data_IF_496149778397
#
_entry.id   IF_496149778397
#
_cell.length_a   1.000
_cell.length_b   1.000
_cell.length_c   1.000
_cell.angle_alpha   90.00
_cell.angle_beta   90.00
_cell.angle_gamma   90.00
#
_symmetry.space_group_name_H-M   'P 1'
#
loop_
_entity.id
_entity.type
_entity.pdbx_description
1 polymer ?
#
# COMPACT_ATOMS: atom_id res chain seq x y z
N UNK A 1 -7.16 -7.83 -1.02
CA UNK A 1 -6.40 -7.74 -0.51
C UNK A 1 -7.19 -7.43 0.92
N UNK A 2 -7.44 -6.43 1.08
CA UNK A 2 -7.97 -5.55 2.73
C UNK A 2 -9.24 -6.30 2.79
N UNK A 3 -10.30 -6.79 1.90
CA UNK A 3 -11.46 -7.10 2.20
C UNK A 3 -11.38 -8.72 2.37
N UNK A 4 -10.23 -9.37 2.50
CA UNK A 4 -9.98 -10.78 2.67
C UNK A 4 -9.45 -10.60 4.08
N UNK A 5 -9.05 -9.68 4.78
CA UNK A 5 -8.76 -9.13 6.03
C UNK A 5 -9.99 -8.53 7.25
N UNK A 6 -11.19 -8.58 6.30
CA UNK A 6 -12.33 -8.03 6.52
C UNK A 6 -12.37 -6.52 6.78
N UNK A 7 -11.51 -5.99 6.55
CA UNK A 7 -11.39 -4.58 6.25
C UNK A 7 -12.07 -3.97 5.06
N UNK A 8 -13.13 -2.85 5.20
CA UNK A 8 -13.80 -2.71 4.10
C UNK A 8 -13.00 -1.28 3.61
N UNK A 9 -12.28 -1.55 2.58
CA UNK A 9 -11.91 -0.52 1.82
C UNK A 9 -12.46 0.19 0.63
N UNK A 10 -11.90 1.76 0.75
CA UNK A 10 -12.64 1.82 -1.05
C UNK A 10 -12.02 2.85 -1.71
N UNK A 11 -12.29 3.38 -2.59
CA UNK A 11 -11.62 4.52 -3.32
C UNK A 11 -12.08 5.93 -2.74
N UNK A 12 -12.31 6.67 -2.84
CA UNK A 12 -12.73 8.39 -2.61
C UNK A 12 -12.15 8.76 -4.24
N UNK A 13 -13.29 9.48 -4.42
CA UNK A 13 -13.56 10.44 -5.63
C UNK A 13 -12.75 11.73 -5.32
N UNK A 14 -11.48 12.00 -6.48
CA UNK A 14 -10.70 13.27 -6.80
C UNK A 14 -9.52 12.78 -4.94
N UNK A 15 -8.98 12.09 -4.27
CA UNK A 15 -8.92 11.53 -3.30
C UNK A 15 -7.63 10.45 -3.89
N UNK A 16 -6.66 10.76 -4.61
CA UNK A 16 -5.82 9.47 -4.47
C UNK A 16 -5.55 8.40 -2.93
N UNK A 17 -5.57 7.30 -3.06
CA UNK A 17 -4.97 6.42 -2.25
C UNK A 17 -6.38 5.17 -1.69
N UNK A 18 -6.19 4.44 -0.85
CA UNK A 18 -7.60 3.74 -0.60
C UNK A 18 -7.80 4.26 0.77
N UNK A 19 -9.23 3.97 1.16
CA UNK A 19 -9.75 4.36 2.30
C UNK A 19 -10.10 3.40 3.10
N UNK A 20 -10.28 3.70 4.46
CA UNK A 20 -11.42 3.31 5.28
C UNK A 20 -11.87 4.18 5.85
N UNK A 21 -13.05 4.32 5.50
CA UNK A 21 -13.99 5.68 6.10
C UNK A 21 -13.47 6.80 5.78
N UNK A 22 -13.12 7.93 6.31
CA UNK A 22 -12.39 9.14 6.16
C UNK A 22 -11.01 8.51 6.30
N UNK A 23 -10.37 7.65 6.90
CA UNK A 23 -9.20 7.32 7.32
C UNK A 23 -8.47 6.41 5.80
N UNK A 24 -6.91 7.08 5.92
CA UNK A 24 -6.23 6.44 4.48
C UNK A 24 -5.55 5.53 5.29
N UNK A 25 -5.87 4.19 4.48
CA UNK A 25 -5.08 2.79 4.54
C UNK A 25 -3.58 2.75 3.70
N UNK A 26 -3.57 3.67 2.28
CA UNK A 26 -2.82 3.12 1.67
C UNK A 26 -2.48 4.31 0.79
N UNK A 27 -1.36 5.21 0.43
CA UNK A 27 -0.69 6.48 -0.46
C UNK A 27 -0.46 5.31 -1.88
N UNK A 28 -0.77 5.79 -2.85
CA UNK A 28 -0.65 5.70 -4.48
C UNK A 28 0.22 6.98 -4.92
N UNK A 29 1.05 6.55 -5.57
CA UNK A 29 2.03 7.53 -6.42
C UNK A 29 2.66 6.39 -7.35
N UNK A 30 2.53 6.96 -8.45
CA UNK A 30 3.36 6.57 -9.47
C UNK A 30 3.64 7.48 -10.61
N UNK A 31 4.76 7.22 -11.31
CA UNK A 31 5.93 7.96 -12.13
C UNK A 31 5.50 7.20 -13.54
N UNK A 32 5.77 7.85 -14.88
CA UNK A 32 6.42 7.09 -15.98
C UNK A 32 6.90 8.00 -16.54
N UNK A 33 8.28 6.98 -16.98
CA UNK A 33 9.53 7.61 -17.84
C UNK A 33 9.74 6.66 -18.79
N UNK A 34 10.07 7.04 -20.07
CA UNK A 34 10.34 6.21 -21.46
C UNK A 34 9.59 5.27 -20.84
N UNK A 35 8.11 4.62 -20.93
CA UNK A 35 7.36 3.61 -20.85
C UNK A 35 7.51 2.75 -19.76
N UNK A 36 8.11 3.18 -18.73
CA UNK A 36 8.67 2.52 -17.84
C UNK A 36 8.14 2.98 -16.26
N UNK A 37 7.28 2.11 -15.10
CA UNK A 37 6.29 2.79 -14.58
C UNK A 37 7.67 3.02 -13.22
N UNK A 38 7.46 3.67 -12.78
CA UNK A 38 7.87 4.19 -10.95
C UNK A 38 7.48 4.70 -10.15
N UNK A 39 7.95 4.29 -8.70
CA UNK A 39 7.20 4.21 -7.59
C UNK A 39 6.32 3.11 -7.48
N UNK A 40 4.92 3.15 -6.98
CA UNK A 40 4.32 2.55 -6.65
C UNK A 40 2.85 2.93 -5.81
N UNK A 41 2.93 2.22 -4.47
CA UNK A 41 1.76 2.58 -3.46
C UNK A 41 2.79 2.03 -2.37
N UNK A 42 2.07 2.66 -1.09
CA UNK A 42 2.03 2.35 0.19
C UNK A 42 1.13 2.00 0.99
N UNK A 43 1.03 0.77 1.50
CA UNK A 43 0.00 0.30 2.43
C UNK A 43 0.33 -0.23 3.75
N UNK A 44 -0.49 1.30 4.46
CA UNK A 44 -0.01 0.80 6.14
C UNK A 44 -0.80 -0.49 6.52
N UNK A 45 0.47 -1.79 6.74
CA UNK A 45 0.27 -2.52 7.47
C UNK A 45 0.18 -2.47 9.29
N UNK A 46 1.37 -2.20 9.96
CA UNK A 46 1.64 -1.59 11.46
C UNK A 46 2.43 -1.15 11.66
N UNK A 47 2.45 -0.99 12.56
CA UNK A 47 3.52 0.23 12.98
C UNK A 47 3.03 1.42 13.98
N UNK A 48 4.11 2.58 14.23
CA UNK A 48 3.10 3.50 14.68
C UNK A 48 3.23 4.62 13.41
N UNK A 49 1.99 5.31 13.41
CA UNK A 49 1.35 6.39 12.19
C UNK A 49 2.00 7.78 12.74
N UNK A 50 2.20 8.10 14.46
CA UNK A 50 2.31 9.04 14.39
C UNK A 50 3.34 10.33 13.53
N UNK A 51 3.92 9.41 12.99
CA UNK A 51 4.99 10.53 11.93
C UNK A 51 4.19 10.83 10.90
N UNK A 52 3.09 11.13 10.86
CA UNK A 52 2.05 11.49 9.48
C UNK A 52 1.70 12.86 10.21
N UNK A 53 1.34 13.07 11.76
CA UNK A 53 1.14 14.25 11.91
C UNK A 53 1.82 15.18 12.05
N UNK A 54 3.18 15.20 11.37
CA UNK A 54 4.50 16.02 11.25
C UNK A 54 4.65 16.46 10.19
N UNK A 55 3.45 16.20 8.60
CA UNK A 55 3.61 16.36 7.51
C UNK A 55 1.97 16.75 7.11
N UNK A 56 1.32 17.40 5.60
CA UNK A 56 0.62 17.24 5.20
C UNK A 56 0.18 16.09 4.44
N UNK A 57 0.12 15.10 4.85
CA UNK A 57 0.10 13.65 3.80
C UNK A 57 -0.79 14.12 2.29
N UNK A 58 0.11 13.92 1.22
CA UNK A 58 -0.57 14.02 0.09
C UNK A 58 -1.11 15.10 -0.27
N UNK A 59 -0.87 16.32 -0.53
CA UNK A 59 -0.91 17.51 0.05
C UNK A 59 -3.24 17.59 0.37
N UNK A 60 -3.59 16.68 0.98
CA UNK A 60 -4.50 16.87 1.54
C UNK A 60 -4.60 17.03 2.86
N UNK A 61 -4.87 18.11 3.55
CA UNK A 61 -5.64 18.58 4.85
C UNK A 61 -5.97 17.68 5.90
N UNK A 62 -5.99 17.44 6.97
CA UNK A 62 -6.91 16.74 7.86
C UNK A 62 -7.43 15.04 7.71
N UNK A 63 -6.05 14.61 6.94
CA UNK A 63 -6.14 13.13 6.53
C UNK A 63 -5.44 12.52 7.88
N UNK A 64 -6.51 11.59 8.31
CA UNK A 64 -6.23 10.92 9.22
C UNK A 64 -5.66 9.48 8.57
N UNK A 65 -4.34 8.95 9.16
CA UNK A 65 -4.07 7.91 8.56
C UNK A 65 -4.25 6.91 9.49
N UNK A 66 -4.49 5.36 8.96
CA UNK A 66 -4.96 4.28 9.37
C UNK A 66 -3.82 3.16 8.85
N UNK A 67 -3.81 1.55 9.34
CA UNK A 67 -3.57 0.77 9.29
C UNK A 67 -4.05 -0.60 9.05
N UNK A 68 -3.53 -2.07 8.96
CA UNK A 68 -4.19 -3.22 9.29
C UNK A 68 -4.31 -3.46 10.56
N UNK A 69 -3.34 -3.24 11.13
CA UNK A 69 -3.32 -3.49 12.81
C UNK A 69 -4.61 -2.83 13.51
N UNK A 70 -4.59 -1.34 12.98
CA UNK A 70 -5.63 -0.63 13.53
C UNK A 70 -6.68 -0.57 13.71
N UNK A 71 -7.22 -1.16 12.43
CA UNK A 71 -8.33 -1.39 11.40
C UNK A 71 -8.99 -3.02 12.07
N UNK A 72 -7.99 -3.51 12.54
CA UNK A 72 -8.34 -5.41 12.68
C UNK A 72 -8.63 -5.69 14.38
N UNK A 73 -7.67 -5.21 15.14
CA UNK A 73 -6.73 -5.28 16.14
C UNK A 73 -6.32 -6.31 16.59
N UNK A 74 -5.68 -6.74 15.08
CA UNK A 74 -4.72 -7.73 14.75
C UNK A 74 -3.50 -7.48 14.83
N UNK A 75 -2.01 -8.30 15.05
CA UNK A 75 -0.81 -8.02 14.63
C UNK A 75 -0.70 -8.69 13.43
N UNK A 76 0.25 -7.77 12.78
CA UNK A 76 0.67 -8.20 11.22
C UNK A 76 2.19 -7.84 10.62
N UNK A 77 2.53 -8.98 9.99
CA UNK A 77 3.90 -9.36 9.85
C UNK A 77 3.79 -8.03 8.03
N UNK A 78 5.11 -7.00 7.70
CA UNK A 78 4.71 -6.29 6.65
C UNK A 78 5.07 -7.85 5.69
N UNK A 79 6.24 -8.75 5.77
CA UNK A 79 6.62 -9.71 4.81
C UNK A 79 5.36 -10.65 4.35
N UNK A 80 4.85 -11.04 5.65
CA UNK A 80 3.46 -12.37 4.98
C UNK A 80 2.23 -11.51 3.92
N UNK A 81 2.21 -9.96 4.22
CA UNK A 81 1.21 -9.51 3.52
C UNK A 81 1.94 -9.16 2.06
N UNK A 82 3.00 -8.63 2.08
CA UNK A 82 4.05 -8.58 0.68
C UNK A 82 3.84 -9.84 0.21
N UNK A 83 4.11 -10.97 0.66
CA UNK A 83 3.94 -12.06 -0.11
C UNK A 83 2.52 -12.48 -0.75
N UNK A 84 1.79 -12.30 0.18
CA UNK A 84 0.31 -12.41 -0.54
C UNK A 84 0.06 -11.14 -1.42
N UNK A 85 0.58 -9.55 -1.58
CA UNK A 85 0.31 -8.88 -2.52
C UNK A 85 0.93 -9.33 -3.96
N UNK A 86 2.23 -9.93 -3.74
CA UNK A 86 2.79 -10.41 -4.80
C UNK A 86 2.18 -11.64 -5.39
N UNK A 87 1.46 -12.69 -4.59
CA UNK A 87 0.79 -14.36 -5.40
C UNK A 87 -0.26 -13.12 -5.73
N UNK A 88 -0.89 -12.42 -5.08
CA UNK A 88 -2.44 -11.57 -6.16
C UNK A 88 -1.63 -10.94 -7.59
N UNK A 89 -0.93 -10.40 -7.35
CA UNK A 89 -0.56 -9.71 -8.21
C UNK A 89 -0.11 -10.18 -9.95
N UNK A 90 0.57 -11.68 -9.32
CA UNK A 90 0.78 -12.28 -10.30
C UNK A 90 -0.25 -13.32 -11.13
N UNK A 91 -1.11 -13.21 -9.88
CA UNK A 91 -2.79 -13.79 -10.29
C UNK A 91 -3.77 -12.79 -11.42
N UNK A 92 -3.47 -11.41 -11.32
CA UNK A 92 -4.32 -10.83 -11.64
C UNK A 92 -4.03 -9.81 -12.93
N UNK A 93 -2.40 -9.50 -13.03
CA UNK A 93 -1.68 -8.85 -13.94
C UNK A 93 -1.45 -10.73 -15.49
N UNK A 94 -1.89 -10.80 -16.45
CA UNK A 94 -1.66 -11.65 -17.11
C UNK A 94 -0.42 -11.48 -17.54
N UNK A 95 0.11 -10.88 -17.81
CA UNK A 95 1.22 -10.64 -18.48
C UNK A 95 2.56 -10.43 -17.35
N UNK A 96 2.08 -9.94 -16.41
CA UNK A 96 3.20 -10.43 -15.31
C UNK A 96 4.78 -10.74 -15.65
N UNK A 97 5.43 -10.00 -16.22
CA UNK A 97 6.94 -10.88 -16.08
C UNK A 97 7.74 -10.34 -15.11
N UNK A 98 8.20 -11.71 -13.96
CA UNK A 98 9.36 -11.59 -13.18
C UNK A 98 10.47 -11.51 -13.62
N UNK A 99 11.59 -10.53 -12.96
CA UNK A 99 12.90 -10.74 -13.41
C UNK A 99 12.94 -12.09 -12.64
N UNK A 100 14.31 -12.80 -13.43
CA UNK A 100 14.78 -13.84 -12.63
C UNK A 100 15.27 -13.67 -11.40
N UNK A 101 15.31 -14.18 -9.93
CA UNK A 101 15.70 -13.77 -8.83
C UNK A 101 17.06 -13.34 -8.93
N UNK A 102 17.23 -11.84 -8.60
CA UNK A 102 18.44 -11.42 -9.06
C UNK A 102 19.53 -11.70 -7.56
N UNK A 103 20.15 -12.59 -8.22
CA UNK A 103 21.35 -12.98 -6.85
C UNK A 103 21.97 -11.82 -6.33
N UNK A 104 22.57 -11.96 -4.80
CA UNK A 104 23.08 -10.93 -4.42
C UNK A 104 23.45 -9.84 -4.58
N UNK A 105 22.90 -8.54 -4.62
CA UNK A 105 23.49 -7.79 -4.87
C UNK A 105 24.75 -7.26 -4.45
N UNK A 106 26.06 -7.51 -5.14
CA UNK A 106 27.16 -7.02 -4.87
C UNK A 106 27.13 -5.58 -4.39
N UNK A 107 26.98 -4.72 -2.98
CA UNK A 107 27.54 -3.67 -2.87
C UNK A 107 28.87 -3.62 -2.95
#
# INVERSE_FOLDING_TARGET
VLAEYGIAATQREALTGVWVEDRKIASIGVGVRHWITMHGFALNVCGDLSPFNHIVPCGINNVAMTSMEKETGQAFSVAVVADWLENLARNRISDLRSAPDAGPVNV
#
